data_IF_010240682002
#
_entry.id   IF_010240682002
#
_cell.length_a   1.000
_cell.length_b   1.000
_cell.length_c   1.000
_cell.angle_alpha   90.00
_cell.angle_beta   90.00
_cell.angle_gamma   90.00
#
_symmetry.space_group_name_H-M   'P 1'
#
loop_
_entity.id
_entity.type
_entity.pdbx_description
1 polymer ?
#
# COMPACT_ATOMS: atom_id res chain seq x y z
N UNK A 1 -7.12 -16.84 13.18
CA UNK A 1 -7.74 -17.70 12.54
C UNK A 1 -6.69 -18.26 11.50
N UNK A 2 -6.42 -19.59 11.61
CA UNK A 2 -5.07 -19.77 10.38
C UNK A 2 -5.52 -20.17 8.98
N UNK A 3 -4.51 -19.77 7.96
CA UNK A 3 -5.10 -20.24 6.59
C UNK A 3 -3.69 -20.60 5.78
N UNK A 4 -4.17 -21.18 4.99
CA UNK A 4 -3.29 -22.39 4.52
C UNK A 4 -3.29 -21.69 2.77
N UNK A 5 -2.01 -22.33 2.17
CA UNK A 5 -2.36 -22.17 0.57
C UNK A 5 -2.22 -23.86 0.21
N UNK A 6 -3.41 -24.36 -0.66
CA UNK A 6 -2.98 -25.58 -1.11
C UNK A 6 -3.27 -25.58 -2.71
N UNK A 7 -2.48 -26.64 -3.33
CA UNK A 7 -2.54 -27.07 -4.92
C UNK A 7 -3.72 -28.20 -4.71
N UNK A 8 -4.15 -28.84 -3.78
CA UNK A 8 -5.16 -30.02 -3.76
C UNK A 8 -6.16 -29.02 -4.08
N UNK A 9 -7.44 -29.62 -4.67
CA UNK A 9 -8.87 -29.02 -4.83
C UNK A 9 -9.38 -29.32 -3.70
N UNK A 10 -10.29 -28.46 -3.08
CA UNK A 10 -11.72 -28.41 -2.21
C UNK A 10 -12.39 -30.00 -2.11
N UNK A 11 -12.75 -30.12 -1.13
CA UNK A 11 -13.17 -31.62 -1.30
C UNK A 11 -14.77 -31.51 -1.55
N UNK A 12 -15.33 -32.17 -2.89
CA UNK A 12 -16.45 -32.65 -3.20
C UNK A 12 -17.49 -31.17 -2.72
N UNK A 13 -18.13 -31.69 -1.02
CA UNK A 13 -19.03 -31.24 -0.11
C UNK A 13 -18.79 -29.61 -0.94
N UNK A 14 -17.59 -28.66 -1.10
CA UNK A 14 -17.64 -27.07 -1.31
C UNK A 14 -17.94 -27.15 -3.08
N UNK A 15 -18.06 -27.75 -3.23
CA UNK A 15 -18.39 -27.63 -5.09
C UNK A 15 -17.23 -27.85 -5.89
N UNK A 16 -17.39 -28.34 -7.34
CA UNK A 16 -16.21 -28.59 -7.86
C UNK A 16 -15.32 -27.02 -7.98
N UNK A 17 -15.70 -25.84 -7.95
CA UNK A 17 -15.10 -24.76 -8.23
C UNK A 17 -14.66 -23.71 -6.65
N UNK A 18 -14.71 -24.38 -5.72
CA UNK A 18 -14.76 -23.64 -4.38
C UNK A 18 -13.11 -23.31 -4.46
N UNK A 19 -12.36 -21.92 -4.12
CA UNK A 19 -11.41 -21.93 -3.82
C UNK A 19 -10.94 -21.16 -2.66
N UNK A 20 -12.40 -21.56 -1.72
CA UNK A 20 -12.12 -21.77 -0.02
C UNK A 20 -12.91 -23.09 0.74
N UNK A 21 -11.73 -23.91 1.52
CA UNK A 21 -12.70 -24.10 2.41
C UNK A 21 -12.30 -24.43 3.93
N UNK A 22 -12.70 -24.29 4.67
CA UNK A 22 -12.98 -24.20 5.99
C UNK A 22 -12.87 -25.50 6.57
N UNK A 23 -11.73 -26.11 7.63
CA UNK A 23 -11.75 -27.47 8.26
C UNK A 23 -11.76 -26.52 10.19
N UNK A 24 -12.52 -26.50 10.85
CA UNK A 24 -12.17 -26.33 12.21
C UNK A 24 -12.02 -24.70 12.44
N UNK A 25 -10.63 -24.59 12.93
CA UNK A 25 -10.06 -23.00 13.04
C UNK A 25 -9.11 -22.86 11.82
N UNK A 26 -9.31 -23.32 10.87
CA UNK A 26 -8.62 -23.36 9.60
C UNK A 26 -9.41 -22.99 8.50
N UNK A 27 -8.70 -21.86 7.06
CA UNK A 27 -9.44 -22.16 6.15
C UNK A 27 -8.16 -22.23 4.93
N UNK A 28 -8.45 -22.90 3.97
CA UNK A 28 -7.59 -23.18 2.77
C UNK A 28 -7.83 -22.86 1.53
N UNK A 29 -6.85 -21.79 1.43
CA UNK A 29 -7.12 -21.35 -0.03
C UNK A 29 -7.15 -22.27 -1.06
N UNK A 30 -7.50 -22.91 -2.43
CA UNK A 30 -7.28 -23.74 -2.82
C UNK A 30 -6.72 -23.52 -4.57
N UNK A 31 -4.84 -23.26 -4.47
CA UNK A 31 -4.40 -22.93 -5.73
C UNK A 31 -4.89 -23.61 -6.74
N UNK A 32 -4.52 -22.94 -8.24
CA UNK A 32 -4.87 -23.65 -9.57
C UNK A 32 -3.11 -23.41 -10.18
N UNK A 33 -3.03 -24.55 -11.35
CA UNK A 33 -2.09 -24.64 -12.16
C UNK A 33 -2.01 -23.50 -13.43
N UNK A 34 -2.14 -22.01 -12.46
CA UNK A 34 -2.17 -20.57 -12.93
C UNK A 34 -1.58 -19.39 -12.27
N UNK A 35 -0.30 -19.44 -11.64
CA UNK A 35 -0.15 -17.94 -11.07
C UNK A 35 -0.89 -16.78 -11.15
N UNK A 36 -0.47 -16.29 -12.44
CA UNK A 36 -0.94 -15.14 -12.31
C UNK A 36 -2.76 -15.09 -12.26
N UNK A 37 -3.46 -16.18 -12.03
CA UNK A 37 -4.84 -16.59 -11.82
C UNK A 37 -4.96 -16.61 -10.32
N UNK A 38 -3.44 -17.44 -9.72
CA UNK A 38 -3.80 -17.49 -8.15
C UNK A 38 -3.63 -16.20 -7.29
N UNK A 39 -3.20 -15.19 -7.91
CA UNK A 39 -2.54 -13.74 -6.87
C UNK A 39 -4.12 -13.34 -6.97
N UNK A 40 -4.83 -13.42 -7.76
CA UNK A 40 -6.65 -12.48 -8.13
C UNK A 40 -7.27 -13.31 -7.23
N UNK A 41 -7.31 -14.71 -6.71
CA UNK A 41 -7.92 -15.89 -6.38
C UNK A 41 -7.51 -15.84 -5.04
N UNK A 42 -6.55 -15.60 -4.41
CA UNK A 42 -5.72 -15.46 -3.06
C UNK A 42 -6.21 -13.84 -2.46
N UNK A 43 -6.96 -13.05 -3.50
CA UNK A 43 -7.14 -12.01 -2.88
C UNK A 43 -8.21 -11.76 -2.82
N UNK A 44 -9.20 -12.50 -3.20
CA UNK A 44 -11.04 -12.67 -3.74
C UNK A 44 -10.79 -13.57 -2.44
N UNK A 45 -10.39 -14.51 -2.07
CA UNK A 45 -10.63 -15.61 -0.86
C UNK A 45 -10.37 -14.66 0.78
N UNK A 46 -9.19 -13.90 0.73
CA UNK A 46 -8.78 -12.95 1.55
C UNK A 46 -9.87 -11.87 1.81
N UNK A 47 -10.81 -11.06 0.61
CA UNK A 47 -11.98 -10.43 0.54
C UNK A 47 -13.17 -11.47 1.02
N UNK A 48 -13.37 -12.33 1.07
CA UNK A 48 -14.51 -13.03 1.38
C UNK A 48 -14.33 -13.47 2.84
N UNK A 49 -13.25 -13.86 3.46
CA UNK A 49 -12.71 -13.95 5.03
C UNK A 49 -13.24 -13.14 5.91
N UNK A 50 -12.55 -11.36 5.08
CA UNK A 50 -13.12 -10.10 5.77
C UNK A 50 -14.49 -10.21 5.34
N UNK A 51 -15.02 -10.18 4.74
CA UNK A 51 -16.71 -10.30 4.63
C UNK A 51 -17.30 -11.13 5.48
N UNK A 52 -17.10 -12.43 6.06
CA UNK A 52 -17.61 -12.81 6.82
C UNK A 52 -17.15 -12.46 8.62
N UNK A 53 -17.03 -11.01 8.80
CA UNK A 53 -16.24 -10.67 10.04
C UNK A 53 -15.18 -10.98 10.70
N UNK A 54 -13.99 -12.07 9.88
CA UNK A 54 -12.97 -12.82 10.23
C UNK A 54 -11.83 -10.78 10.66
N UNK A 55 -11.63 -10.98 11.55
CA UNK A 55 -10.48 -10.03 11.72
C UNK A 55 -8.99 -10.22 12.38
N UNK A 56 -8.80 -11.37 12.35
CA UNK A 56 -7.36 -12.09 13.02
C UNK A 56 -6.95 -13.29 12.45
N UNK A 57 -6.38 -13.30 11.35
CA UNK A 57 -5.88 -14.45 10.43
C UNK A 57 -4.23 -14.47 11.01
N UNK A 58 -3.57 -15.39 10.58
CA UNK A 58 -2.63 -15.98 10.69
C UNK A 58 -2.10 -16.82 9.41
N UNK A 59 -1.39 -16.62 8.26
CA UNK A 59 -1.30 -17.28 7.70
C UNK A 59 0.23 -18.37 8.06
N UNK A 60 0.02 -19.70 7.39
CA UNK A 60 0.65 -20.82 7.84
C UNK A 60 1.05 -21.34 6.77
N UNK A 61 2.39 -22.62 6.79
CA UNK A 61 2.33 -23.14 5.75
C UNK A 61 3.61 -23.07 4.91
N UNK A 62 4.39 -23.64 3.82
CA UNK A 62 5.78 -23.14 3.38
C UNK A 62 4.92 -22.78 2.15
N UNK A 63 3.71 -22.63 1.52
CA UNK A 63 3.20 -22.38 -0.06
C UNK A 63 3.53 -20.53 0.26
N UNK A 64 3.09 -19.71 1.18
CA UNK A 64 3.49 -18.30 1.23
C UNK A 64 4.23 -17.74 0.82
N UNK A 65 4.45 -17.16 -0.05
CA UNK A 65 5.55 -16.08 -1.04
C UNK A 65 5.57 -15.11 -0.88
N UNK A 66 6.38 -13.95 -1.35
CA UNK A 66 5.85 -12.56 -0.93
C UNK A 66 4.85 -12.28 -2.14
N UNK A 67 4.27 -12.45 -3.19
CA UNK A 67 3.22 -12.09 -3.85
C UNK A 67 1.78 -12.33 -3.85
N UNK A 68 1.85 -13.58 -2.86
CA UNK A 68 0.90 -14.41 -2.46
C UNK A 68 0.66 -13.73 -1.15
N UNK A 69 1.64 -13.35 -0.28
CA UNK A 69 0.85 -12.72 0.95
C UNK A 69 1.07 -11.09 0.77
N UNK A 70 1.33 -10.86 -0.49
CA UNK A 70 0.87 -9.21 -0.61
C UNK A 70 -0.43 -9.37 -1.22
N UNK A 71 -1.03 -10.50 -2.52
CA UNK A 71 -2.16 -10.66 -2.75
C UNK A 71 -3.60 -10.66 -1.71
N UNK A 72 -3.30 -11.24 -0.98
CA UNK A 72 -4.10 -11.73 0.79
C UNK A 72 -4.20 -10.53 1.63
N UNK A 73 -2.96 -9.33 1.12
CA UNK A 73 -3.23 -8.22 2.23
C UNK A 73 -4.16 -7.38 1.70
N UNK A 74 -3.87 -7.49 0.42
CA UNK A 74 -4.48 -6.68 -0.72
C UNK A 74 -6.05 -6.83 -0.12
N UNK A 75 -6.26 -7.92 -0.29
CA UNK A 75 -8.03 -8.68 -0.37
C UNK A 75 -8.15 -8.43 0.97
N UNK A 76 -7.60 -8.31 2.07
CA UNK A 76 -8.00 -8.58 3.41
C UNK A 76 -8.12 -6.73 3.81
N UNK A 77 -7.56 -6.12 2.90
CA UNK A 77 -7.48 -4.51 3.49
C UNK A 77 -9.04 -4.18 3.61
N UNK A 78 -9.37 -3.17 5.18
CA UNK A 78 -10.33 -2.47 4.79
C UNK A 78 -9.89 -0.74 5.47
N UNK A 79 -10.60 0.38 5.19
CA UNK A 79 -10.36 1.24 5.51
C UNK A 79 -10.25 1.46 6.88
N UNK A 80 -11.13 0.39 7.81
CA UNK A 80 -11.85 0.66 9.23
C UNK A 80 -10.46 0.58 9.69
N UNK A 81 -9.58 -0.46 9.11
CA UNK A 81 -8.04 -1.11 9.82
C UNK A 81 -8.09 -1.74 11.61
N UNK A 82 -9.80 -2.30 11.32
CA UNK A 82 -10.06 -3.37 12.40
C UNK A 82 -9.68 -4.64 12.17
N UNK A 83 -8.38 -4.99 11.85
CA UNK A 83 -7.93 -6.38 11.26
C UNK A 83 -6.40 -6.53 11.88
N UNK A 84 -6.14 -8.05 11.99
CA UNK A 84 -4.69 -7.91 12.02
C UNK A 84 -4.26 -9.39 11.27
N UNK A 85 -3.63 -9.24 10.06
CA UNK A 85 -2.46 -10.56 9.85
C UNK A 85 -1.33 -10.55 10.51
N UNK A 86 -0.83 -12.14 11.39
CA UNK A 86 0.46 -12.39 11.17
C UNK A 86 1.09 -13.10 9.78
N UNK A 87 1.72 -12.59 9.37
CA UNK A 87 2.80 -13.35 8.12
C UNK A 87 3.47 -14.10 8.45
N UNK A 88 3.86 -15.19 7.28
CA UNK A 88 4.60 -16.32 7.63
C UNK A 88 5.94 -15.86 7.54
N UNK A 89 7.26 -15.97 8.35
CA UNK A 89 8.54 -15.86 8.06
C UNK A 89 9.36 -15.45 6.61
N UNK A 90 8.93 -15.06 6.17
CA UNK A 90 9.69 -15.37 4.35
C UNK A 90 11.42 -15.03 4.77
N UNK A 91 12.24 -15.17 3.42
CA UNK A 91 13.89 -14.95 3.50
C UNK A 91 13.76 -13.27 3.45
N UNK A 92 14.91 -13.08 4.13
CA UNK A 92 15.22 -11.40 4.22
C UNK A 92 14.54 -10.57 3.28
N UNK A 93 14.93 -10.41 1.77
CA UNK A 93 14.74 -9.74 1.05
C UNK A 93 13.06 -9.62 0.80
N UNK A 94 12.49 -10.37 0.27
CA UNK A 94 11.23 -10.77 0.22
C UNK A 94 10.68 -9.93 1.11
N UNK A 95 10.90 -10.54 2.64
CA UNK A 95 10.26 -9.92 3.68
C UNK A 95 10.03 -8.64 3.76
N UNK A 96 11.43 -7.62 3.42
CA UNK A 96 11.51 -6.49 3.61
C UNK A 96 10.94 -5.72 2.52
N UNK A 97 10.46 -6.09 1.12
CA UNK A 97 10.04 -5.76 -0.08
C UNK A 97 8.09 -5.75 0.55
N UNK A 98 8.09 -6.97 1.13
CA UNK A 98 6.36 -7.32 1.85
C UNK A 98 6.02 -5.57 2.53
N UNK A 99 7.17 -5.54 3.46
CA UNK A 99 6.89 -4.60 4.28
C UNK A 99 6.92 -3.15 3.97
N UNK A 100 7.96 -2.93 2.90
CA UNK A 100 8.03 -1.88 1.95
C UNK A 100 6.83 -1.77 1.16
N UNK A 101 6.21 -2.19 0.73
CA UNK A 101 4.85 -2.60 -0.05
C UNK A 101 3.48 -2.17 0.64
N UNK A 102 3.06 -3.12 2.30
CA UNK A 102 2.17 -2.68 2.87
C UNK A 102 2.41 -1.22 3.39
N UNK A 103 3.84 -0.31 3.61
CA UNK A 103 4.04 0.77 4.45
C UNK A 103 3.54 1.92 3.23
N UNK A 104 4.05 1.79 2.09
CA UNK A 104 3.63 2.66 1.10
C UNK A 104 2.25 2.38 0.67
N UNK A 105 1.38 1.14 0.31
CA UNK A 105 0.35 0.79 -0.02
C UNK A 105 -0.72 1.82 0.90
N UNK A 106 -0.59 1.87 2.23
CA UNK A 106 -1.30 1.75 3.53
C UNK A 106 -1.16 3.75 2.96
N UNK A 107 -0.05 4.25 3.00
CA UNK A 107 0.20 5.36 2.95
C UNK A 107 -0.71 6.21 1.85
N UNK A 108 -0.80 5.28 0.71
CA UNK A 108 -1.34 5.74 -0.18
C UNK A 108 -3.05 5.76 0.05
N UNK A 109 -3.06 4.75 0.55
CA UNK A 109 -5.00 4.50 0.80
C UNK A 109 -5.60 5.13 1.77
N UNK A 110 -4.35 5.84 3.10
CA UNK A 110 -4.51 6.53 3.81
C UNK A 110 -5.13 7.88 3.59
N UNK A 111 -3.97 8.27 2.41
CA UNK A 111 -4.14 9.64 1.96
C UNK A 111 -5.48 9.84 1.17
N UNK A 112 -5.45 9.18 0.17
CA UNK A 112 -6.81 8.89 -0.33
C UNK A 112 -8.23 8.67 0.38
N UNK A 113 -8.48 7.90 1.80
CA UNK A 113 -9.41 7.67 1.97
C UNK A 113 -9.58 9.11 3.54
N UNK A 114 -8.78 9.67 3.39
CA UNK A 114 -8.58 11.02 4.48
C UNK A 114 -9.67 12.17 4.15
N UNK A 115 -10.10 12.87 4.66
CA UNK A 115 -11.74 13.39 4.57
C UNK A 115 -10.90 15.02 4.04
N UNK A 116 -11.52 15.53 2.73
CA UNK A 116 -11.45 16.57 2.84
C UNK A 116 -11.36 17.88 3.55
N UNK A 117 -11.76 17.64 4.48
CA UNK A 117 -11.63 19.05 5.38
C UNK A 117 -10.43 18.89 5.94
N UNK A 118 -9.66 17.55 6.61
CA UNK A 118 -8.55 17.51 7.22
C UNK A 118 -7.31 17.37 6.31
N UNK A 119 -6.99 16.83 5.03
CA UNK A 119 -6.52 16.35 3.88
C UNK A 119 -6.65 18.28 2.79
N UNK A 120 -6.10 18.90 3.52
CA UNK A 120 -6.18 20.36 2.55
C UNK A 120 -4.96 19.86 1.56
N UNK A 121 -4.94 21.15 0.24
CA UNK A 121 -3.86 21.29 -0.55
C UNK A 121 -2.46 20.95 0.23
N UNK A 122 -2.32 22.05 1.25
CA UNK A 122 -1.04 22.29 2.36
C UNK A 122 -0.57 21.06 2.68
N UNK A 123 -1.56 20.57 3.31
CA UNK A 123 -1.49 19.35 4.18
C UNK A 123 -0.92 18.01 3.52
N UNK A 124 -1.65 18.03 2.16
CA UNK A 124 -1.39 16.89 1.41
C UNK A 124 0.06 16.93 1.06
N UNK A 125 0.45 17.88 0.65
CA UNK A 125 2.24 19.00 0.56
C UNK A 125 2.88 18.14 1.40
N UNK A 126 3.03 18.59 2.64
CA UNK A 126 3.44 18.12 3.92
C UNK A 126 3.91 16.80 4.18
N UNK A 127 2.62 15.85 4.08
CA UNK A 127 2.11 14.35 4.50
C UNK A 127 2.92 13.66 3.67
N UNK A 128 3.32 14.58 1.69
CA UNK A 128 4.23 14.17 0.97
C UNK A 128 5.55 13.52 1.00
N UNK A 129 5.98 15.35 1.81
CA UNK A 129 7.53 15.37 2.12
C UNK A 129 7.91 14.62 2.98
N UNK A 130 7.12 14.51 4.47
CA UNK A 130 7.59 13.82 5.80
C UNK A 130 7.05 12.19 4.85
N UNK A 131 6.72 11.99 4.67
CA UNK A 131 6.69 10.00 4.67
C UNK A 131 8.06 9.67 3.26
N UNK A 132 8.01 10.68 2.19
CA UNK A 132 9.44 10.54 1.83
C UNK A 132 10.67 10.78 1.95
N UNK A 133 11.00 11.63 3.08
CA UNK A 133 11.86 11.89 3.78
C UNK A 133 12.18 10.72 4.87
N UNK A 134 11.24 10.47 5.48
CA UNK A 134 11.08 9.39 6.65
C UNK A 134 11.63 8.38 5.47
N UNK A 135 11.25 7.81 4.52
CA UNK A 135 11.69 6.65 3.34
C UNK A 135 13.04 6.85 3.38
N UNK A 136 13.46 7.50 3.00
CA UNK A 136 15.30 7.95 2.67
C UNK A 136 15.87 7.95 3.84
N UNK A 137 15.41 8.57 4.92
CA UNK A 137 16.23 8.06 6.45
C UNK A 137 16.34 6.70 6.96
N UNK A 138 15.14 5.52 6.11
CA UNK A 138 15.28 4.23 6.26
C UNK A 138 16.43 3.53 5.33
N UNK A 139 15.99 4.08 4.03
CA UNK A 139 16.90 3.18 2.98
C UNK A 139 17.67 3.85 1.99
N UNK A 140 17.90 5.24 2.51
CA UNK A 140 19.49 5.83 2.20
C UNK A 140 19.81 6.83 2.78
N UNK A 141 20.34 8.23 2.46
CA UNK A 141 20.76 9.21 3.43
C UNK A 141 19.56 9.84 3.56
N UNK A 142 19.36 10.88 5.03
CA UNK A 142 18.61 12.27 5.11
C UNK A 142 18.76 12.97 4.06
N UNK A 143 19.95 13.04 3.78
CA UNK A 143 20.20 14.57 2.67
C UNK A 143 20.22 13.83 1.69
N UNK A 144 19.53 13.04 1.00
CA UNK A 144 18.85 13.00 -0.28
C UNK A 144 17.76 12.97 -0.13
N UNK A 145 17.09 13.90 0.20
CA UNK A 145 15.51 14.15 0.01
C UNK A 145 15.99 16.05 0.92
N UNK A 146 15.44 16.75 -0.40
CA UNK A 146 15.38 18.43 -0.27
C UNK A 146 13.94 18.72 -1.04
N UNK A 147 12.98 19.52 0.01
CA UNK A 147 11.68 19.71 -1.19
C UNK A 147 11.44 21.74 -0.01
N UNK A 148 10.73 21.64 -1.09
CA UNK A 148 10.01 23.18 -1.01
C UNK A 148 8.50 23.15 -1.26
N UNK A 149 7.68 23.73 -0.21
CA UNK A 149 6.02 24.15 -0.62
C UNK A 149 5.83 24.95 -0.71
N UNK A 150 5.31 25.25 -1.99
CA UNK A 150 5.03 26.90 -2.47
C UNK A 150 3.77 26.95 -2.36
N UNK A 151 2.70 28.00 -1.66
CA UNK A 151 1.40 28.15 -1.81
C UNK A 151 0.48 29.51 -1.86
N UNK A 152 -0.33 29.36 -2.30
CA UNK A 152 -1.44 30.68 -2.10
C UNK A 152 -0.68 31.80 -2.91
N UNK A 153 -0.58 33.13 -2.38
CA UNK A 153 -0.16 33.96 -3.89
C UNK A 153 1.42 33.46 -4.16
N UNK A 154 2.04 32.93 -3.32
CA UNK A 154 3.47 32.80 -4.11
C UNK A 154 3.76 31.86 -5.01
N UNK A 155 2.66 30.93 -5.45
CA UNK A 155 2.36 30.09 -6.66
C UNK A 155 2.10 31.76 -7.84
N UNK A 156 1.37 32.40 -7.54
CA UNK A 156 1.47 33.60 -8.24
C UNK A 156 2.23 34.44 -8.72
N UNK A 157 3.25 34.68 -7.79
CA UNK A 157 4.14 35.65 -8.06
C UNK A 157 5.65 35.14 -8.42
N UNK A 158 5.73 33.49 -8.56
CA UNK A 158 6.33 32.63 -9.63
C UNK A 158 6.15 32.32 -10.44
N UNK A 159 5.24 32.80 -10.91
CA UNK A 159 4.65 32.45 -12.36
C UNK A 159 3.39 30.80 -12.39
N UNK A 160 3.70 30.01 -11.26
CA UNK A 160 2.19 29.33 -11.36
C UNK A 160 1.05 29.51 -11.08
N UNK A 161 0.76 30.36 -12.60
CA UNK A 161 -1.07 31.00 -12.27
C UNK A 161 -2.29 29.78 -13.13
N UNK A 162 -1.26 28.67 -13.50
CA UNK A 162 -2.24 27.25 -13.20
C UNK A 162 -3.01 27.19 -12.45
N UNK A 163 -2.30 26.91 -11.27
CA UNK A 163 -2.07 25.88 -10.00
C UNK A 163 -3.33 26.99 -9.06
N UNK A 164 -2.41 27.98 -8.70
CA UNK A 164 -3.20 29.80 -8.21
C UNK A 164 -4.39 29.96 -8.52
N UNK A 165 -4.83 29.78 -10.02
CA UNK A 165 -6.11 30.52 -10.99
C UNK A 165 -7.01 29.08 -10.57
N UNK A 166 -6.79 27.98 -10.45
CA UNK A 166 -7.36 27.04 -10.35
C UNK A 166 -8.11 26.57 -8.48
N UNK A 167 -7.18 26.53 -7.53
CA UNK A 167 -7.07 26.45 -6.03
C UNK A 167 -7.64 28.22 -5.45
N UNK A 168 -7.62 29.33 -5.68
CA UNK A 168 -7.78 30.38 -5.35
C UNK A 168 -9.22 30.66 -4.82
N UNK A 169 -10.33 30.02 -5.74
CA UNK A 169 -11.32 30.21 -5.22
C UNK A 169 -11.82 29.19 -3.54
N UNK A 170 -10.65 28.71 -3.10
CA UNK A 170 -10.70 28.07 -1.65
C UNK A 170 -10.18 28.67 -1.02
N UNK A 171 -10.83 28.75 0.47
CA UNK A 171 -10.70 28.90 2.15
C UNK A 171 -9.41 28.15 1.88
N UNK A 172 -8.75 26.76 1.73
CA UNK A 172 -7.92 26.24 1.73
C UNK A 172 -6.64 26.62 0.52
N UNK A 173 -5.61 27.28 0.84
CA UNK A 173 -4.90 27.61 -0.32
C UNK A 173 -4.68 26.81 -1.17
N UNK A 174 -3.84 26.78 -2.40
CA UNK A 174 -3.60 25.99 -3.56
C UNK A 174 -1.99 25.78 -3.05
N UNK A 175 -1.34 24.91 -3.20
CA UNK A 175 -0.21 24.35 -2.76
C UNK A 175 1.06 23.72 -3.73
N UNK A 176 1.68 23.56 -4.06
CA UNK A 176 2.57 23.01 -4.83
C UNK A 176 3.91 22.48 -4.02
N UNK A 177 3.65 20.69 -4.33
CA UNK A 177 5.12 20.44 -3.08
C UNK A 177 5.96 20.42 -4.61
N UNK A 178 7.66 20.84 -4.53
CA UNK A 178 8.90 20.67 -5.55
C UNK A 178 9.55 19.68 -4.39
N UNK A 179 9.84 18.67 -5.11
CA UNK A 179 10.57 17.24 -3.83
C UNK A 179 11.63 16.82 -4.99
N UNK A 180 12.93 16.49 -4.34
CA UNK A 180 13.98 16.09 -5.33
C UNK A 180 15.13 15.21 -4.14
N UNK A 181 14.83 14.26 -4.44
CA UNK A 181 15.45 12.24 -3.88
C UNK A 181 16.67 11.97 -4.72
N UNK A 182 17.82 12.77 -4.24
CA UNK A 182 18.85 12.26 -4.92
C UNK A 182 19.99 11.97 -4.19
N UNK A 183 19.94 10.32 -3.90
CA UNK A 183 20.75 9.73 -3.21
C UNK A 183 22.16 9.90 -3.81
N UNK A 184 22.94 10.54 -4.69
CA UNK A 184 24.06 10.36 -5.27
C UNK A 184 24.55 11.79 -4.21
N UNK A 185 23.83 12.90 -3.66
CA UNK A 185 24.22 14.37 -3.20
C UNK A 185 24.53 14.90 -4.58
N UNK A 186 24.86 14.41 -5.84
CA UNK A 186 25.57 15.53 -6.61
C UNK A 186 24.44 15.98 -7.61
N UNK A 187 24.32 17.55 -7.55
CA UNK A 187 23.66 18.71 -8.27
C UNK A 187 23.57 18.38 -9.20
N UNK A 188 24.42 17.73 -10.08
CA UNK A 188 24.29 17.68 -11.87
C UNK A 188 24.21 16.44 -11.91
N UNK A 189 23.58 15.01 -11.19
CA UNK A 189 22.99 13.63 -11.63
C UNK A 189 21.90 13.97 -12.10
N UNK A 190 22.05 13.40 -13.29
CA UNK A 190 20.32 13.24 -14.25
C UNK A 190 19.62 12.53 -13.72
N UNK A 191 18.26 13.41 -13.28
CA UNK A 191 17.04 12.99 -13.13
C UNK A 191 16.07 11.80 -14.20
N UNK A 192 15.98 10.84 -13.30
CA UNK A 192 15.62 9.37 -14.22
C UNK A 192 14.46 9.21 -13.79
N UNK A 193 13.81 9.61 -12.77
CA UNK A 193 12.36 10.11 -12.81
C UNK A 193 11.28 11.67 -12.84
N UNK A 194 10.74 11.57 -13.61
CA UNK A 194 10.25 12.96 -13.11
C UNK A 194 7.99 12.70 -13.51
#
# INVERSE_FOLDING_TARGET
>A
MQITLSTAPASESWGKNAILSFNQDQAVIHLKDDEKSNLVLVQKAARKLRGQGIKDVELVGDAWELENCWAFYQGFYSAKQDYSIEFPHLDDEPQDELLARIECGDFVREIINEPAQTLTPVKLAERAAEFISKQAENYADKSAVSFQIISGEALKDQGYHGIFTVGRGSINPPAMLQLDFNPTNNPNAPVLAC
#
